data_IF_831801878386
#
_entry.id   IF_831801878386
#
_cell.length_a   1.000
_cell.length_b   1.000
_cell.length_c   1.000
_cell.angle_alpha   90.00
_cell.angle_beta   90.00
_cell.angle_gamma   90.00
#
_symmetry.space_group_name_H-M   'P 1'
#
loop_
_entity.id
_entity.type
_entity.pdbx_description
1 polymer ?
#
# COMPACT_ATOMS: atom_id res chain seq x y z
N UNK A 1 19.95 36.00 -7.80
CA UNK A 1 20.98 34.53 -7.93
C UNK A 1 19.65 33.98 -8.39
N UNK A 2 19.60 32.82 -9.08
CA UNK A 2 18.23 32.28 -9.86
C UNK A 2 17.81 31.22 -9.20
N UNK A 3 16.40 31.34 -9.53
CA UNK A 3 15.31 30.12 -9.27
C UNK A 3 15.01 30.31 -10.50
N UNK A 4 15.08 29.95 -11.45
CA UNK A 4 14.97 29.64 -12.73
C UNK A 4 15.23 28.13 -13.19
N UNK A 5 15.24 27.24 -12.47
CA UNK A 5 15.60 25.93 -13.56
C UNK A 5 14.35 25.07 -13.06
N UNK A 6 13.12 25.19 -14.80
CA UNK A 6 12.23 24.32 -14.85
C UNK A 6 13.24 22.98 -15.28
N UNK A 7 13.34 21.71 -13.58
CA UNK A 7 13.80 20.25 -14.25
C UNK A 7 12.67 19.51 -14.74
N UNK A 8 12.63 19.03 -16.28
CA UNK A 8 11.77 18.38 -17.13
C UNK A 8 12.26 16.69 -16.26
N UNK A 9 10.95 16.26 -15.55
CA UNK A 9 11.44 14.69 -14.98
C UNK A 9 10.85 14.14 -15.80
N UNK A 10 11.11 12.92 -16.96
CA UNK A 10 10.71 12.01 -17.62
C UNK A 10 10.26 11.06 -16.77
N UNK A 11 8.46 11.19 -16.28
CA UNK A 11 7.64 10.04 -16.13
C UNK A 11 7.95 8.87 -16.58
N UNK A 12 8.09 7.92 -15.98
CA UNK A 12 8.18 6.49 -16.44
C UNK A 12 6.67 6.16 -17.35
N UNK A 13 6.67 5.54 -18.67
CA UNK A 13 5.24 5.24 -18.89
C UNK A 13 4.60 3.49 -18.48
N UNK A 14 5.50 3.26 -17.05
CA UNK A 14 5.45 2.25 -16.08
C UNK A 14 4.02 2.57 -15.17
N UNK A 15 3.23 2.03 -14.97
CA UNK A 15 2.14 2.27 -14.02
C UNK A 15 2.78 1.51 -12.40
N UNK A 16 2.58 2.54 -11.50
CA UNK A 16 2.12 2.65 -9.93
C UNK A 16 1.13 2.42 -8.93
N UNK A 17 1.29 1.47 -8.15
CA UNK A 17 0.03 1.14 -7.23
C UNK A 17 0.31 1.35 -6.04
N UNK A 18 -0.47 1.83 -5.29
CA UNK A 18 -0.37 1.30 -3.32
C UNK A 18 -1.70 1.21 -2.86
N UNK A 19 -1.15 -0.20 -2.36
CA UNK A 19 -2.64 -0.36 -1.29
C UNK A 19 -2.01 -0.26 0.37
N UNK A 20 -3.49 0.76 1.25
CA UNK A 20 -3.03 0.47 2.31
C UNK A 20 -3.70 -1.09 3.15
N UNK A 21 -2.60 -1.21 3.69
CA UNK A 21 -2.84 -2.74 4.78
C UNK A 21 -3.26 -2.24 6.02
N UNK A 22 -4.72 -2.60 6.88
CA UNK A 22 -4.77 -2.26 7.79
C UNK A 22 -5.65 -3.33 9.37
N UNK A 23 -6.09 -2.90 10.09
CA UNK A 23 -6.51 -3.70 10.76
C UNK A 23 -7.40 -3.20 11.37
N UNK A 24 -8.87 -4.08 12.17
CA UNK A 24 -9.78 -3.65 12.83
C UNK A 24 -9.33 -2.74 14.29
N UNK A 25 -9.89 -1.27 14.48
CA UNK A 25 -11.37 -0.98 14.21
C UNK A 25 -10.94 -0.27 12.74
N UNK A 26 -10.12 0.08 11.75
CA UNK A 26 -10.33 1.49 11.01
C UNK A 26 -11.75 0.78 9.80
N UNK A 27 -12.02 1.83 9.19
CA UNK A 27 -11.69 3.27 9.81
C UNK A 27 -12.16 4.18 10.77
N UNK A 28 -12.97 2.95 11.69
CA UNK A 28 -13.00 3.54 12.84
C UNK A 28 -11.96 4.29 14.28
N UNK A 29 -12.26 5.06 15.30
CA UNK A 29 -11.48 5.25 15.84
C UNK A 29 -11.17 4.28 16.80
N UNK A 30 -9.54 4.15 17.20
CA UNK A 30 -8.88 2.89 17.88
C UNK A 30 -9.57 2.88 19.37
N UNK A 31 -9.11 2.09 20.22
CA UNK A 31 -9.99 2.09 21.56
C UNK A 31 -8.69 1.12 22.97
N UNK A 32 -8.95 1.25 23.80
CA UNK A 32 -7.93 0.80 24.61
C UNK A 32 -7.92 -0.88 24.18
N UNK A 33 -9.27 -0.70 24.02
CA UNK A 33 -9.46 -2.47 23.94
C UNK A 33 -9.07 -3.29 22.39
N UNK A 34 -9.12 -2.43 21.50
CA UNK A 34 -8.44 -2.69 20.17
C UNK A 34 -7.05 -2.12 19.81
N UNK A 35 -6.56 -1.40 20.98
CA UNK A 35 -4.89 -0.86 20.68
C UNK A 35 -3.73 -1.96 21.00
N UNK A 36 -4.28 -3.24 21.10
CA UNK A 36 -3.53 -4.19 21.27
C UNK A 36 -2.45 -4.53 20.44
N UNK A 37 -1.64 -4.83 20.62
CA UNK A 37 0.04 -4.91 19.74
C UNK A 37 -0.37 -6.18 19.01
N UNK A 38 -0.30 -5.83 17.71
CA UNK A 38 -0.59 -7.37 16.96
C UNK A 38 1.13 -7.64 16.22
N UNK A 39 1.28 -8.56 16.27
CA UNK A 39 2.19 -9.07 15.58
C UNK A 39 2.55 -9.18 14.31
N UNK A 40 2.88 -8.89 13.94
CA UNK A 40 3.79 -8.36 12.01
C UNK A 40 4.59 -9.72 11.56
N UNK A 41 4.59 -10.47 10.89
CA UNK A 41 5.23 -11.57 10.27
C UNK A 41 5.46 -11.30 8.78
N UNK A 42 6.57 -11.68 7.99
CA UNK A 42 7.21 -11.70 6.55
C UNK A 42 7.50 -10.10 6.25
N UNK A 43 7.74 -9.23 7.11
CA UNK A 43 8.69 -8.30 6.54
C UNK A 43 9.99 -8.79 6.91
N UNK A 44 10.63 -8.37 5.58
CA UNK A 44 12.22 -8.39 5.72
C UNK A 44 13.03 -7.72 4.56
N UNK A 45 14.06 -7.62 4.62
CA UNK A 45 15.06 -6.59 3.63
C UNK A 45 14.71 -6.63 1.59
N UNK A 46 14.57 -8.07 1.85
CA UNK A 46 14.02 -7.54 0.07
C UNK A 46 12.54 -6.98 -0.06
N UNK A 47 11.41 -6.98 0.88
CA UNK A 47 10.42 -6.26 0.45
C UNK A 47 10.13 -5.31 1.25
N UNK A 48 10.88 -4.84 2.16
CA UNK A 48 11.06 -3.64 3.10
C UNK A 48 10.83 -2.62 2.04
N UNK A 49 11.37 -2.10 0.72
CA UNK A 49 11.53 -1.30 -0.34
C UNK A 49 10.56 -1.14 -0.99
N UNK A 50 9.27 -1.98 -0.58
CA UNK A 50 8.10 -1.91 -1.06
C UNK A 50 6.95 -1.45 0.02
N UNK A 51 7.27 -1.27 1.35
CA UNK A 51 6.62 -0.92 2.46
C UNK A 51 6.79 0.22 2.92
N UNK A 52 5.73 0.88 2.88
CA UNK A 52 5.98 2.27 3.64
C UNK A 52 5.23 1.83 5.23
N UNK A 53 5.84 1.69 6.06
CA UNK A 53 5.39 1.34 7.27
C UNK A 53 4.97 2.87 8.01
N UNK A 54 3.91 2.61 8.80
CA UNK A 54 3.38 3.97 9.63
C UNK A 54 2.62 3.59 11.45
N UNK A 55 1.73 2.92 11.53
CA UNK A 55 1.25 2.70 12.72
C UNK A 55 2.23 1.34 13.35
N UNK A 56 3.10 1.35 13.65
CA UNK A 56 4.24 0.75 13.15
C UNK A 56 4.99 0.48 14.43
N UNK A 57 5.61 -0.51 15.23
CA UNK A 57 6.80 0.27 15.89
C UNK A 57 7.55 -1.37 15.93
N UNK A 58 9.09 -1.26 16.28
CA UNK A 58 9.73 -2.31 16.60
C UNK A 58 10.32 -2.95 17.75
N UNK A 59 10.11 -4.49 18.18
CA UNK A 59 10.95 -4.52 19.65
C UNK A 59 11.95 -5.74 19.41
N UNK A 60 12.94 -6.04 19.55
CA UNK A 60 13.60 -7.59 19.53
C UNK A 60 13.66 -8.05 18.10
N UNK A 61 13.75 -7.20 17.44
CA UNK A 61 13.70 -7.45 15.44
C UNK A 61 12.53 -7.84 15.10
N UNK A 62 11.23 -7.46 15.95
CA UNK A 62 9.85 -8.14 15.77
C UNK A 62 9.18 -7.06 15.34
N UNK A 63 8.35 -6.44 14.37
CA UNK A 63 7.14 -5.31 14.37
C UNK A 63 6.09 -6.12 14.99
N UNK A 64 5.49 -5.01 15.42
CA UNK A 64 4.10 -4.88 15.94
C UNK A 64 3.38 -3.43 15.68
N UNK A 65 2.01 -3.90 15.98
CA UNK A 65 1.18 -2.34 15.68
C UNK A 65 1.34 -1.71 16.35
N UNK A 66 1.44 -0.17 16.37
CA UNK A 66 1.46 1.12 16.98
C UNK A 66 -0.03 1.36 17.70
N UNK A 67 -1.26 0.94 17.34
CA UNK A 67 -2.26 0.76 18.12
C UNK A 67 -2.87 2.85 17.92
N UNK A 68 -2.24 3.01 16.97
CA UNK A 68 -2.62 4.38 16.90
C UNK A 68 -4.24 4.77 15.95
N UNK A 69 -4.16 4.20 14.81
CA UNK A 69 -5.71 3.98 14.17
C UNK A 69 -5.72 2.85 13.22
N UNK A 70 -4.87 1.97 13.11
CA UNK A 70 -5.01 0.82 12.69
C UNK A 70 -4.50 0.76 11.10
N UNK A 71 -4.36 1.58 10.97
CA UNK A 71 -3.38 1.68 9.08
C UNK A 71 -2.02 1.27 9.37
N UNK A 72 -1.47 0.16 9.68
CA UNK A 72 -0.08 -0.09 9.38
C UNK A 72 0.61 0.47 8.46
N UNK A 73 0.58 0.00 7.26
CA UNK A 73 1.34 0.51 5.96
C UNK A 73 0.70 0.70 4.92
N UNK A 74 1.32 1.52 4.11
CA UNK A 74 1.09 1.29 2.50
C UNK A 74 1.84 0.19 1.36
N UNK A 75 1.38 -0.59 0.98
CA UNK A 75 2.02 -1.51 -0.16
C UNK A 75 2.25 -0.82 -0.96
N UNK A 76 3.29 -0.68 -1.65
CA UNK A 76 3.12 -0.19 -3.45
C UNK A 76 4.23 -1.11 -4.21
N UNK A 77 4.21 -0.89 -5.76
CA UNK A 77 4.43 -1.84 -6.73
C UNK A 77 4.13 -1.14 -7.94
N UNK A 78 5.60 -1.47 -8.45
CA UNK A 78 5.68 -0.50 -10.13
C UNK A 78 5.68 -2.16 -11.29
N UNK A 79 4.95 -1.58 -11.96
CA UNK A 79 4.17 -2.51 -13.26
C UNK A 79 4.29 -2.24 -14.51
N UNK A 80 4.72 -2.79 -15.68
CA UNK A 80 4.51 -2.39 -17.01
C UNK A 80 2.97 -2.11 -17.78
N UNK A 81 1.82 -2.80 -16.76
CA UNK A 81 0.53 -2.40 -16.67
C UNK A 81 -0.24 -2.70 -15.33
N UNK A 82 -0.87 -1.68 -15.27
CA UNK A 82 -1.65 -1.28 -14.06
C UNK A 82 -2.69 -2.83 -13.32
N UNK A 83 -2.52 -3.69 -14.07
CA UNK A 83 -2.59 -5.07 -13.31
C UNK A 83 -1.45 -5.85 -13.46
N UNK A 84 -0.32 -5.81 -13.54
CA UNK A 84 0.86 -6.45 -13.04
C UNK A 84 1.40 -5.62 -11.56
N UNK A 85 1.08 -4.31 -11.48
CA UNK A 85 1.28 -3.89 -10.58
C UNK A 85 0.66 -4.11 -9.16
N UNK A 86 -0.48 -3.83 -9.66
CA UNK A 86 -1.86 -4.40 -8.76
C UNK A 86 -1.68 -5.91 -8.25
N UNK A 87 -1.49 -7.06 -9.27
CA UNK A 87 -1.08 -7.92 -8.74
C UNK A 87 0.54 -8.29 -7.51
N UNK A 88 1.57 -7.10 -8.43
CA UNK A 88 2.68 -7.37 -6.89
C UNK A 88 2.35 -6.67 -6.17
N UNK A 89 1.72 -5.67 -5.91
CA UNK A 89 1.21 -5.07 -4.44
C UNK A 89 0.11 -6.57 -3.57
N UNK A 90 -0.24 -7.14 -4.03
CA UNK A 90 -0.78 -7.92 -3.51
C UNK A 90 -0.11 -9.26 -3.05
N UNK A 91 0.42 -9.33 -4.08
CA UNK A 91 1.58 -10.80 -3.77
C UNK A 91 2.65 -10.29 -2.51
N UNK A 92 2.61 -8.91 -2.63
CA UNK A 92 3.63 -8.46 -1.24
C UNK A 92 2.68 -8.64 0.12
N UNK A 93 1.48 -7.86 0.11
CA UNK A 93 0.83 -8.23 1.06
C UNK A 93 0.33 -9.23 0.77
N UNK A 94 -0.03 -10.40 0.57
CA UNK A 94 -0.26 -11.77 0.70
C UNK A 94 1.23 -12.99 1.69
N UNK A 95 2.12 -12.24 1.33
CA UNK A 95 3.38 -12.77 2.33
C UNK A 95 3.65 -12.31 3.42
N UNK A 96 3.02 -11.60 3.85
CA UNK A 96 2.98 -11.17 5.47
C UNK A 96 1.72 -11.68 6.36
N UNK A 97 1.98 -12.07 7.19
CA UNK A 97 0.87 -12.74 8.22
C UNK A 97 0.61 -11.83 9.34
N UNK A 98 -0.49 -10.99 9.53
CA UNK A 98 -0.98 -10.21 10.32
C UNK A 98 -2.60 -10.57 10.77
N UNK A 99 -2.93 -10.69 11.95
CA UNK A 99 -4.24 -11.11 12.43
C UNK A 99 -5.29 -10.43 12.26
N UNK A 100 -6.63 -10.49 11.03
CA UNK A 100 -7.66 -9.60 10.93
C UNK A 100 -7.35 -8.42 10.30
N UNK A 101 -6.02 -9.08 8.74
CA UNK A 101 -5.42 -8.27 7.83
C UNK A 101 -6.94 -7.35 6.99
N UNK A 102 -6.36 -6.39 6.79
CA UNK A 102 -7.57 -5.88 5.74
C UNK A 102 -6.97 -5.33 4.90
N UNK A 103 -7.39 -5.17 3.63
CA UNK A 103 -7.10 -4.61 2.54
C UNK A 103 -7.81 -4.57 1.22
N UNK A 104 -7.68 -3.88 0.01
CA UNK A 104 -9.22 -4.05 -1.12
C UNK A 104 -8.44 -4.90 -1.80
N UNK A 105 -9.33 -6.03 -2.08
CA UNK A 105 -8.61 -6.93 -3.35
C UNK A 105 -9.48 -6.69 -4.51
N UNK A 106 -10.53 -6.46 -4.57
CA UNK A 106 -11.32 -5.91 -5.80
C UNK A 106 -10.87 -4.74 -6.85
N UNK A 107 -10.08 -3.98 -6.60
CA UNK A 107 -9.40 -2.68 -7.26
C UNK A 107 -9.17 -3.58 -8.58
N UNK A 108 -8.55 -4.91 -8.91
CA UNK A 108 -8.61 -5.55 -10.41
C UNK A 108 -9.75 -6.29 -11.12
N UNK A 109 -10.82 -5.65 -10.59
CA UNK A 109 -12.09 -6.33 -11.50
C UNK A 109 -12.38 -5.37 -12.35
N UNK A 110 -12.85 -5.57 -13.44
CA UNK A 110 -13.29 -4.11 -14.52
C UNK A 110 -12.38 -2.83 -14.37
N UNK A 111 -11.43 -2.85 -14.11
CA UNK A 111 -10.06 -1.89 -13.97
C UNK A 111 -9.71 -1.54 -16.14
N UNK A 112 -9.49 -2.39 -16.06
CA UNK A 112 -9.35 -2.47 -17.68
C UNK A 112 -10.58 -1.77 -18.45
N UNK A 113 -11.76 -2.29 -18.74
CA UNK A 113 -13.00 -1.45 -18.90
C UNK A 113 -13.21 -0.65 -18.39
N UNK A 114 -13.25 0.32 -17.38
CA UNK A 114 -13.20 1.26 -16.54
C UNK A 114 -12.30 2.49 -17.45
N UNK A 115 -11.04 1.95 -17.29
CA UNK A 115 -9.70 2.50 -18.26
C UNK A 115 -10.04 3.26 -19.16
N UNK A 116 -10.58 1.76 -20.43
CA UNK A 116 -11.20 2.47 -21.52
C UNK A 116 -12.38 3.37 -21.94
N UNK A 117 -13.35 2.94 -21.05
CA UNK A 117 -14.43 3.92 -21.15
C UNK A 117 -13.74 5.51 -20.56
N UNK A 118 -13.35 5.36 -19.90
CA UNK A 118 -12.98 6.83 -19.44
C UNK A 118 -11.91 7.83 -20.34
N UNK A 119 -11.16 6.63 -20.81
CA UNK A 119 -10.40 7.41 -21.99
C UNK A 119 -11.39 7.70 -23.67
N UNK A 120 -12.17 6.72 -24.14
CA UNK A 120 -13.24 6.99 -24.71
C UNK A 120 -13.64 8.39 -24.56
N UNK A 121 -14.66 8.56 -23.17
CA UNK A 121 -15.14 9.64 -22.70
C UNK A 121 -13.96 11.07 -22.99
N UNK A 122 -12.56 11.23 -23.34
CA UNK A 122 -11.97 12.49 -23.36
C UNK A 122 -11.09 12.76 -22.21
N UNK A 123 -11.33 12.02 -20.82
CA UNK A 123 -11.08 12.25 -19.31
C UNK A 123 -9.51 11.69 -19.10
N UNK A 124 -8.82 11.44 -20.25
CA UNK A 124 -7.56 10.68 -20.49
C UNK A 124 -6.44 11.62 -21.68
#
# INVERSE_FOLDING_TARGET
>A
LAFDSIKRINASPDWLTATRVTIPPYPLAMNDKLSKPTKIYGINEHNLKHIWLRDIYSEDGNYYSAGCDGFLMTVSARGLTARKAIKRTQRTIGNLKIDNLQYRRDVIDGFEDRYEKIKKWGWF
#
